data_IF_644394459559
#
_entry.id   IF_644394459559
#
_cell.length_a   1.000
_cell.length_b   1.000
_cell.length_c   1.000
_cell.angle_alpha   90.00
_cell.angle_beta   90.00
_cell.angle_gamma   90.00
#
_symmetry.space_group_name_H-M   'P 1'
#
loop_
_entity.id
_entity.type
_entity.pdbx_description
1 polymer ?
#
# COMPACT_ATOMS: atom_id res chain seq x y z
N UNK A 1 -6.05 30.65 -49.36
CA UNK A 1 -5.21 29.96 -48.79
C UNK A 1 -5.31 30.20 -47.00
N UNK A 2 -6.52 29.30 -46.67
CA UNK A 2 -6.92 29.37 -44.77
C UNK A 2 -6.16 28.18 -44.48
N UNK A 3 -5.50 29.16 -43.82
CA UNK A 3 -4.44 28.15 -42.37
C UNK A 3 -5.07 28.30 -41.43
N UNK A 4 -5.60 27.01 -40.86
CA UNK A 4 -6.54 26.05 -39.65
C UNK A 4 -5.02 26.07 -39.06
N UNK A 5 -5.15 27.60 -38.04
CA UNK A 5 -4.37 26.63 -36.48
C UNK A 5 -4.76 26.05 -35.55
N UNK A 6 -4.18 24.94 -35.72
CA UNK A 6 -4.27 23.39 -34.67
C UNK A 6 -4.41 23.95 -32.94
N UNK A 7 -5.86 24.09 -32.54
CA UNK A 7 -5.75 24.55 -30.96
C UNK A 7 -5.59 22.88 -30.36
N UNK A 8 -4.14 23.04 -29.26
CA UNK A 8 -3.85 22.63 -28.30
C UNK A 8 -4.87 22.14 -27.74
N UNK A 9 -5.24 20.64 -27.14
CA UNK A 9 -6.20 20.57 -26.22
C UNK A 9 -5.22 20.89 -25.05
N UNK A 10 -5.75 20.99 -23.76
CA UNK A 10 -4.51 21.22 -22.90
C UNK A 10 -4.30 19.88 -22.33
N UNK A 11 -2.85 19.37 -21.60
CA UNK A 11 -2.03 18.08 -21.72
C UNK A 11 -2.42 18.17 -20.55
N UNK A 12 -3.43 17.37 -20.78
CA UNK A 12 -4.41 17.00 -19.21
C UNK A 12 -3.52 15.68 -19.22
N UNK A 13 -3.04 15.54 -17.92
CA UNK A 13 -2.07 14.26 -17.32
C UNK A 13 -2.93 13.07 -17.76
N UNK A 14 -2.52 12.00 -17.40
CA UNK A 14 -3.20 10.64 -17.62
C UNK A 14 -3.82 10.49 -16.20
N UNK A 15 -5.22 10.00 -16.02
CA UNK A 15 -5.77 9.37 -14.62
C UNK A 15 -5.06 8.71 -14.01
N UNK A 16 -4.32 7.87 -14.26
CA UNK A 16 -3.33 7.42 -13.04
C UNK A 16 -1.99 7.68 -12.51
N UNK A 17 -2.22 9.18 -13.19
CA UNK A 17 -0.68 10.14 -12.91
C UNK A 17 -1.70 11.09 -11.99
N UNK A 18 -2.84 11.47 -12.62
CA UNK A 18 -3.58 12.53 -11.49
C UNK A 18 -4.00 12.41 -10.24
N UNK A 19 -3.50 13.32 -8.97
CA UNK A 19 -3.32 12.69 -7.99
C UNK A 19 -5.17 13.12 -7.48
N UNK A 20 -6.04 14.29 -8.25
CA UNK A 20 -7.54 13.79 -7.98
C UNK A 20 -8.57 13.17 -8.08
N UNK A 21 -7.91 11.69 -8.73
CA UNK A 21 -8.25 10.79 -8.97
C UNK A 21 -8.34 9.27 -7.98
N UNK A 22 -7.78 9.70 -6.94
CA UNK A 22 -7.42 9.31 -5.69
C UNK A 22 -8.44 10.06 -4.38
N UNK A 23 -8.71 9.01 -3.81
CA UNK A 23 -8.28 7.65 -3.53
C UNK A 23 -9.20 6.65 -4.53
N UNK A 24 -8.04 5.52 -4.93
CA UNK A 24 -8.32 5.13 -5.77
C UNK A 24 -8.90 3.02 -5.03
N UNK A 25 -10.09 2.88 -5.12
CA UNK A 25 -10.23 1.71 -4.49
C UNK A 25 -10.96 0.32 -5.42
N UNK A 26 -10.19 -0.05 -4.72
CA UNK A 26 -11.17 -2.17 -5.43
C UNK A 26 -11.37 -2.60 -4.10
N UNK A 27 -13.34 -3.26 -4.02
CA UNK A 27 -13.35 -4.06 -3.61
C UNK A 27 -13.91 -4.86 -3.81
N UNK A 28 -13.97 -6.60 -3.11
CA UNK A 28 -14.88 -7.67 -3.00
C UNK A 28 -15.55 -7.62 -1.61
N UNK A 29 -17.56 -7.23 -2.44
CA UNK A 29 -17.86 -7.48 -0.87
C UNK A 29 -18.50 -9.27 -0.88
N UNK A 30 -18.12 -10.20 -1.39
CA UNK A 30 -18.23 -11.08 -1.31
C UNK A 30 -17.25 -12.30 -0.63
N UNK A 31 -15.94 -11.67 -0.81
CA UNK A 31 -14.92 -11.98 0.03
C UNK A 31 -14.01 -10.97 0.93
N UNK A 32 -14.95 -9.68 1.44
CA UNK A 32 -14.94 -8.44 2.13
C UNK A 32 -13.42 -8.38 2.16
N UNK A 33 -13.31 -7.88 0.84
CA UNK A 33 -11.51 -7.45 0.56
C UNK A 33 -12.08 -5.74 -0.03
N UNK A 34 -10.83 -4.90 1.05
CA UNK A 34 -10.78 -3.28 0.08
C UNK A 34 -9.44 -3.15 0.32
N UNK A 35 -9.20 -3.02 -1.16
CA UNK A 35 -7.81 -2.51 -1.54
C UNK A 35 -8.03 -0.68 -1.81
N UNK A 36 -6.85 -0.22 -1.43
CA UNK A 36 -6.71 1.33 -1.12
C UNK A 36 -5.73 2.03 -1.59
N UNK A 37 -5.20 2.49 -2.78
CA UNK A 37 -4.18 3.75 -2.83
C UNK A 37 -4.64 5.00 -2.68
N UNK A 38 -3.98 5.87 -1.83
CA UNK A 38 -4.80 6.80 -1.68
C UNK A 38 -3.16 8.08 -1.23
N UNK A 39 -3.50 9.45 -1.74
CA UNK A 39 -2.19 10.39 -1.16
C UNK A 39 -2.61 11.07 0.08
N UNK A 40 -3.77 10.61 0.92
CA UNK A 40 -4.22 11.03 2.48
C UNK A 40 -3.66 9.84 3.86
N UNK A 41 -3.26 10.25 4.54
CA UNK A 41 -3.20 9.52 5.73
C UNK A 41 -4.24 8.61 5.80
N UNK A 42 -3.55 7.49 6.27
CA UNK A 42 -3.96 5.94 6.19
C UNK A 42 -5.00 5.82 7.55
N UNK A 43 -6.29 5.40 7.77
CA UNK A 43 -6.92 5.18 8.86
C UNK A 43 -6.99 3.97 9.27
N UNK A 44 -6.13 3.59 11.05
CA UNK A 44 -6.44 2.37 11.00
C UNK A 44 -8.24 1.59 11.98
N UNK A 45 -8.49 2.98 12.50
CA UNK A 45 -9.89 2.27 13.21
C UNK A 45 -10.93 2.33 12.20
N UNK A 46 -10.77 2.87 10.94
CA UNK A 46 -11.63 2.32 9.48
C UNK A 46 -11.04 1.56 9.07
N UNK A 47 -9.91 0.51 8.40
CA UNK A 47 -9.29 -0.31 8.31
C UNK A 47 -9.93 -1.48 8.68
N UNK A 48 -9.99 -1.57 10.39
CA UNK A 48 -10.82 -2.75 11.45
C UNK A 48 -12.39 -3.10 11.04
N UNK A 49 -12.77 -1.67 11.28
CA UNK A 49 -14.05 -1.68 11.24
C UNK A 49 -14.25 -2.70 9.95
N UNK A 50 -13.96 -2.00 8.63
CA UNK A 50 -14.15 -2.88 7.33
C UNK A 50 -14.59 -4.33 7.30
N UNK A 51 -13.56 -5.09 8.19
CA UNK A 51 -12.72 -6.36 8.24
C UNK A 51 -14.01 -7.12 9.56
N UNK A 52 -14.52 -6.13 10.21
CA UNK A 52 -15.23 -6.54 11.90
C UNK A 52 -16.31 -7.58 10.85
N UNK A 53 -16.70 -8.67 11.75
CA UNK A 53 -17.76 -9.85 11.60
C UNK A 53 -17.97 -10.25 13.58
N UNK A 54 -19.28 -10.47 13.47
CA UNK A 54 -19.92 -11.18 14.26
C UNK A 54 -18.96 -12.92 14.55
N UNK A 55 -18.29 -13.17 12.94
CA UNK A 55 -18.05 -14.66 13.08
C UNK A 55 -16.31 -14.81 13.58
N UNK A 56 -15.89 -13.16 13.46
CA UNK A 56 -14.35 -13.36 13.82
C UNK A 56 -14.10 -13.19 15.44
N UNK A 57 -13.27 -14.23 15.94
CA UNK A 57 -12.75 -14.00 17.07
C UNK A 57 -11.20 -13.38 17.03
N UNK A 58 -10.79 -13.03 15.82
CA UNK A 58 -9.63 -12.19 15.95
C UNK A 58 -9.75 -11.21 14.86
N UNK A 59 -9.46 -10.46 15.49
CA UNK A 59 -8.62 -9.12 14.02
C UNK A 59 -6.71 -9.08 14.41
N UNK A 60 -6.15 -8.85 13.29
CA UNK A 60 -4.71 -8.13 13.30
C UNK A 60 -4.81 -7.15 12.29
N UNK A 61 -4.23 -6.17 12.50
CA UNK A 61 -3.60 -4.82 12.33
C UNK A 61 -2.09 -4.31 11.98
N UNK A 62 -1.25 -4.70 11.15
CA UNK A 62 -0.61 -4.20 10.82
C UNK A 62 -0.11 -2.31 9.95
N UNK A 63 0.63 -1.95 10.57
CA UNK A 63 1.28 -0.57 10.01
C UNK A 63 2.68 -0.37 9.77
N UNK A 64 2.70 0.02 8.61
CA UNK A 64 4.32 -0.05 8.45
C UNK A 64 4.67 1.88 8.02
N UNK A 65 5.16 2.19 9.39
CA UNK A 65 5.36 3.32 9.55
C UNK A 65 6.65 4.23 9.62
N UNK A 66 6.80 4.89 8.76
CA UNK A 66 8.61 5.94 8.52
C UNK A 66 9.20 6.02 9.81
N UNK A 67 10.46 5.20 9.68
CA UNK A 67 11.33 5.68 11.00
C UNK A 67 12.37 6.96 10.70
N UNK A 68 12.67 7.53 11.41
CA UNK A 68 13.51 8.52 11.57
C UNK A 68 15.29 8.31 11.29
N UNK A 69 16.02 6.96 11.12
CA UNK A 69 16.76 7.13 10.69
C UNK A 69 16.52 5.44 9.64
N UNK A 70 17.66 5.53 8.94
CA UNK A 70 18.02 4.66 7.78
C UNK A 70 19.64 4.21 7.75
N UNK A 71 20.25 3.13 7.68
CA UNK A 71 21.64 2.95 8.01
C UNK A 71 22.56 4.15 8.67
N UNK A 72 22.01 4.59 9.67
CA UNK A 72 22.58 5.78 10.38
C UNK A 72 22.12 7.10 10.16
N UNK A 73 21.77 6.86 8.80
CA UNK A 73 21.22 8.70 7.99
C UNK A 73 20.10 9.38 8.30
N UNK A 74 20.10 10.50 9.05
CA UNK A 74 18.80 10.61 9.44
C UNK A 74 17.85 11.08 8.05
N UNK A 75 16.32 10.28 8.06
CA UNK A 75 15.74 10.24 7.30
C UNK A 75 14.67 11.45 7.09
N UNK A 76 14.39 12.21 6.35
CA UNK A 76 13.35 13.27 6.84
C UNK A 76 12.14 12.81 6.32
N UNK A 77 11.85 11.71 5.37
CA UNK A 77 10.25 11.05 4.79
C UNK A 77 10.96 10.02 3.74
N UNK A 78 9.91 9.42 3.57
CA UNK A 78 9.52 8.47 2.97
C UNK A 78 8.97 8.93 0.93
N UNK A 79 8.70 8.81 0.56
CA UNK A 79 8.32 9.23 -0.65
C UNK A 79 7.55 7.70 -1.76
N UNK A 80 6.43 7.75 -1.97
CA UNK A 80 6.03 6.77 -2.73
C UNK A 80 5.65 7.16 -3.85
N UNK A 81 5.82 5.99 -5.03
CA UNK A 81 4.92 6.15 -6.13
C UNK A 81 4.42 4.73 -6.77
N UNK A 82 3.72 5.01 -7.44
CA UNK A 82 3.12 3.11 -7.60
C UNK A 82 2.54 3.62 -9.53
N UNK A 83 2.77 2.42 -10.04
CA UNK A 83 1.37 2.09 -10.99
C UNK A 83 0.23 1.89 -11.14
N UNK A 84 -1.13 2.30 -11.17
CA UNK A 84 -1.93 2.44 -9.99
C UNK A 84 -2.81 1.06 -10.55
N UNK A 85 -3.20 0.84 -11.92
CA UNK A 85 -3.77 -0.27 -12.67
C UNK A 85 -3.33 -1.39 -12.02
N UNK A 86 -1.83 -1.63 -12.30
CA UNK A 86 -1.56 -3.01 -12.36
C UNK A 86 -1.74 -3.71 -10.72
N UNK A 87 -1.09 -2.34 -9.89
CA UNK A 87 -0.82 -2.49 -8.13
C UNK A 87 -2.02 -2.72 -7.41
N UNK A 88 -3.48 -2.04 -8.29
CA UNK A 88 -4.39 -2.63 -7.28
C UNK A 88 -4.99 -4.08 -7.78
N UNK A 89 -4.71 -4.56 -9.03
CA UNK A 89 -4.69 -5.77 -9.49
C UNK A 89 -3.94 -6.72 -8.91
N UNK A 90 -2.81 -6.50 -8.57
CA UNK A 90 -1.48 -7.50 -7.98
C UNK A 90 -2.06 -7.32 -6.38
N UNK A 91 -2.35 -5.79 -5.61
CA UNK A 91 -3.18 -6.06 -3.87
C UNK A 91 -4.41 -6.72 -4.13
N UNK A 92 -5.29 -7.03 -4.79
CA UNK A 92 -6.72 -7.24 -4.75
C UNK A 92 -6.11 -9.32 -5.03
N UNK A 93 -5.29 -9.61 -5.82
CA UNK A 93 -5.15 -10.73 -6.06
C UNK A 93 -4.69 -11.36 -4.28
N UNK A 94 -4.02 -10.62 -3.76
CA UNK A 94 -3.06 -10.83 -2.68
C UNK A 94 -3.85 -11.47 -1.65
N UNK A 95 -4.75 -10.31 -1.67
CA UNK A 95 -5.99 -10.31 -0.91
C UNK A 95 -6.87 -11.19 -1.10
N UNK A 96 -7.17 -11.70 -2.05
CA UNK A 96 -8.44 -12.88 -2.51
C UNK A 96 -7.34 -13.80 -2.47
N UNK A 97 -5.94 -14.75 -2.33
CA UNK A 97 -5.31 -15.50 -2.35
C UNK A 97 -5.40 -15.70 -0.82
N UNK A 98 -5.64 -14.54 -0.19
CA UNK A 98 -4.78 -14.75 1.86
C UNK A 98 -6.55 -15.13 1.99
N UNK A 99 -7.35 -14.81 1.16
CA UNK A 99 -8.83 -15.05 2.52
C UNK A 99 -9.34 -16.47 1.56
N UNK A 100 -8.98 -17.00 0.43
CA UNK A 100 -9.06 -19.07 0.12
C UNK A 100 -8.03 -19.33 1.20
N UNK A 101 -6.61 -18.96 1.08
CA UNK A 101 -5.43 -19.73 1.84
C UNK A 101 -5.85 -19.74 3.53
N UNK A 102 -6.29 -19.14 4.14
CA UNK A 102 -6.20 -18.74 5.68
C UNK A 102 -7.54 -18.71 6.34
N UNK A 103 -8.43 -18.78 5.30
CA UNK A 103 -10.34 -18.77 5.77
C UNK A 103 -10.93 -17.41 6.49
N UNK A 104 -9.97 -16.34 6.00
CA UNK A 104 -10.60 -14.74 5.91
C UNK A 104 -11.63 -14.55 6.22
N UNK A 105 -12.29 -13.31 7.02
CA UNK A 105 -13.64 -13.37 7.02
C UNK A 105 -13.45 -11.55 6.28
N UNK A 106 -12.48 -10.99 6.42
CA UNK A 106 -11.74 -10.06 5.60
C UNK A 106 -10.74 -9.26 5.72
N UNK A 107 -10.59 -8.98 4.25
CA UNK A 107 -8.97 -8.09 3.90
C UNK A 107 -8.93 -6.96 3.93
N UNK A 108 -8.66 -5.68 4.61
CA UNK A 108 -7.62 -4.30 4.35
C UNK A 108 -6.49 -4.18 3.76
N UNK A 109 -5.86 -3.87 2.51
CA UNK A 109 -4.86 -3.25 1.88
C UNK A 109 -4.85 -1.95 1.63
N UNK A 110 -4.36 -1.17 2.35
CA UNK A 110 -4.11 0.21 2.39
C UNK A 110 -3.07 1.00 1.89
N UNK A 111 -2.33 1.38 1.16
CA UNK A 111 -1.30 2.23 0.63
C UNK A 111 -1.35 3.79 0.53
N UNK A 112 -0.58 4.55 1.34
CA UNK A 112 0.00 5.88 0.85
C UNK A 112 0.82 6.18 -0.16
N UNK A 113 0.73 6.71 -1.13
CA UNK A 113 1.43 7.58 -2.34
C UNK A 113 1.66 9.16 -1.76
N UNK A 114 2.66 9.52 -2.55
CA UNK A 114 3.53 10.70 -2.39
C UNK A 114 4.14 10.63 -1.14
N UNK A 115 4.43 11.85 0.00
CA UNK A 115 5.03 11.92 0.98
C UNK A 115 4.97 11.01 2.18
N UNK A 116 5.41 10.58 2.92
CA UNK A 116 4.82 10.08 4.00
C UNK A 116 6.05 10.40 5.26
N UNK A 117 5.76 11.17 5.97
CA UNK A 117 6.33 11.74 7.49
C UNK A 117 6.90 10.69 7.98
N UNK A 118 7.69 10.92 8.91
CA UNK A 118 8.18 10.39 10.16
C UNK A 118 7.15 9.98 10.84
N UNK A 119 7.25 8.77 11.49
CA UNK A 119 5.83 8.53 12.65
C UNK A 119 4.37 8.32 11.68
N UNK A 120 4.41 8.54 10.67
CA UNK A 120 2.90 8.06 9.69
C UNK A 120 3.18 7.10 8.90
N UNK A 121 1.92 6.20 8.73
CA UNK A 121 2.01 4.66 8.26
C UNK A 121 1.77 5.23 6.32
N UNK A 122 3.04 4.39 5.58
CA UNK A 122 2.96 4.10 4.20
C UNK A 122 1.85 2.94 3.86
N UNK A 123 1.83 1.83 4.81
CA UNK A 123 0.95 0.63 4.60
C UNK A 123 0.22 0.74 5.70
N UNK A 124 -0.72 -0.01 5.54
CA UNK A 124 -2.21 -0.54 6.75
C UNK A 124 -2.67 -2.09 5.69
N UNK A 125 -2.31 -3.05 6.77
CA UNK A 125 -3.08 -4.02 6.22
C UNK A 125 -4.14 -4.84 7.46
N UNK A 126 -5.26 -5.19 7.21
CA UNK A 126 -5.79 -5.93 8.49
C UNK A 126 -6.77 -6.87 8.11
N UNK A 127 -6.46 -8.04 8.85
CA UNK A 127 -7.38 -9.40 8.37
C UNK A 127 -7.93 -9.44 9.40
N UNK A 128 -9.29 -10.43 9.52
CA UNK A 128 -10.20 -10.88 10.23
C UNK A 128 -10.24 -11.82 10.13
N UNK A 129 -10.12 -13.14 11.30
CA UNK A 129 -10.39 -14.42 10.94
C UNK A 129 -11.22 -15.08 12.49
N UNK A 130 -11.56 -16.27 11.93
CA UNK A 130 -12.57 -17.01 13.39
C UNK A 130 -11.15 -16.94 14.80
N UNK A 131 -9.95 -17.30 14.18
CA UNK A 131 -8.96 -17.74 15.48
C UNK A 131 -7.81 -16.78 15.06
N UNK A 132 -7.36 -16.61 15.84
CA UNK A 132 -5.92 -15.71 15.76
C UNK A 132 -4.96 -16.54 15.39
N UNK A 133 -5.03 -17.73 15.14
CA UNK A 133 -3.35 -18.55 14.42
C UNK A 133 -3.69 -18.52 12.94
N UNK A 134 -4.73 -17.89 12.41
CA UNK A 134 -4.93 -17.81 10.66
C UNK A 134 -4.79 -16.28 10.76
N UNK A 135 -5.14 -15.49 11.38
CA UNK A 135 -5.10 -13.58 11.26
C UNK A 135 -4.02 -13.46 11.39
N UNK A 136 -3.02 -13.97 12.14
CA UNK A 136 -1.91 -13.59 12.43
C UNK A 136 -0.60 -13.91 11.20
N UNK A 137 -0.74 -15.47 10.93
CA UNK A 137 -0.10 -15.97 9.66
C UNK A 137 -0.61 -15.28 8.70
N UNK A 138 -1.85 -14.81 8.48
CA UNK A 138 -2.35 -13.95 7.29
C UNK A 138 -2.34 -12.95 6.92
N UNK A 139 -1.84 -11.93 8.12
CA UNK A 139 -1.26 -10.61 7.94
C UNK A 139 0.41 -10.15 8.03
N UNK A 140 0.89 -11.11 8.35
CA UNK A 140 2.49 -11.52 7.61
C UNK A 140 2.67 -11.61 6.60
N UNK A 141 2.28 -12.87 5.89
CA UNK A 141 2.09 -13.32 4.59
C UNK A 141 1.37 -12.09 3.82
N UNK A 142 0.37 -11.47 3.59
CA UNK A 142 -0.34 -10.41 3.23
C UNK A 142 0.90 -8.90 2.84
N UNK A 143 1.84 -8.66 4.03
CA UNK A 143 2.58 -7.83 3.89
C UNK A 143 3.85 -8.17 3.35
N UNK A 144 4.31 -9.38 3.09
CA UNK A 144 5.36 -9.95 2.81
C UNK A 144 5.76 -9.95 1.06
N UNK A 145 4.00 -10.48 0.86
CA UNK A 145 3.85 -10.91 -0.43
C UNK A 145 3.45 -9.39 -1.34
N UNK A 146 3.16 -7.81 -0.45
CA UNK A 146 2.71 -6.75 -0.92
C UNK A 146 4.43 -6.47 -1.03
N UNK A 147 4.79 -6.44 -0.24
CA UNK A 147 6.63 -5.77 -0.35
C UNK A 147 7.55 -6.67 -1.71
N UNK A 148 6.94 -7.77 -1.90
CA UNK A 148 7.56 -8.61 -2.93
C UNK A 148 7.20 -8.23 -4.54
N UNK A 149 5.86 -8.31 -4.23
CA UNK A 149 5.51 -7.99 -5.85
C UNK A 149 4.38 -6.82 -6.16
N UNK A 150 4.13 -5.91 -5.04
CA UNK A 150 3.05 -4.73 -5.47
C UNK A 150 4.08 -3.79 -5.90
N UNK A 151 3.84 -3.10 -7.23
CA UNK A 151 4.18 -2.26 -8.49
C UNK A 151 4.54 -0.57 -7.72
N UNK A 152 5.07 -0.54 -6.40
CA UNK A 152 5.16 -0.14 -5.42
C UNK A 152 6.51 0.55 -5.23
N UNK A 153 7.08 1.88 -5.74
CA UNK A 153 8.75 1.83 -5.68
C UNK A 153 8.47 3.09 -4.36
N UNK A 154 9.89 3.31 -3.12
CA UNK A 154 9.82 3.64 -2.48
C UNK A 154 11.02 4.93 -2.47
N UNK A 155 11.23 6.18 -2.36
CA UNK A 155 12.28 6.83 -2.59
C UNK A 155 12.69 7.32 -0.82
N UNK A 156 13.89 7.24 -0.56
CA UNK A 156 14.20 7.97 0.77
C UNK A 156 14.66 9.02 0.80
N UNK A 157 14.23 10.07 1.73
CA UNK A 157 14.63 11.77 0.80
C UNK A 157 15.30 11.50 2.26
N UNK A 158 16.65 12.30 2.51
CA UNK A 158 17.57 12.71 3.57
C UNK A 158 17.57 13.57 3.83
N UNK A 159 17.91 14.26 5.26
CA UNK A 159 17.54 15.77 5.50
C UNK A 159 18.39 16.34 4.85
N UNK A 160 20.04 15.92 4.04
CA UNK A 160 20.52 16.35 3.28
C UNK A 160 19.92 17.03 1.99
N UNK A 161 18.94 17.21 1.87
CA UNK A 161 18.27 17.02 -0.11
C UNK A 161 18.58 16.04 -0.35
N UNK A 162 19.66 15.20 -0.50
CA UNK A 162 19.54 13.73 -1.34
C UNK A 162 18.49 12.99 -1.50
N UNK A 163 17.87 12.57 -2.34
CA UNK A 163 17.49 10.77 -2.44
C UNK A 163 17.79 10.15 -3.02
N UNK A 164 17.69 8.66 -2.59
CA UNK A 164 17.44 7.72 -2.86
C UNK A 164 16.21 6.48 -3.59
N UNK A 165 16.28 6.15 -4.64
CA UNK A 165 15.28 5.11 -5.26
C UNK A 165 15.44 3.59 -5.14
N UNK A 166 14.54 3.22 -4.14
CA UNK A 166 14.75 1.46 -3.88
C UNK A 166 13.94 1.41 -4.23
N UNK A 167 13.65 -0.33 -4.40
CA UNK A 167 12.55 -1.44 -4.59
C UNK A 167 11.81 -1.93 -3.44
N UNK A 168 10.88 -2.02 -3.00
CA UNK A 168 10.73 -2.41 -1.87
C UNK A 168 11.22 -4.20 -1.81
N UNK A 169 11.34 -4.88 -2.43
CA UNK A 169 12.03 -6.00 -2.56
C UNK A 169 13.28 -6.25 -2.39
N UNK A 170 13.94 -5.02 -1.91
CA UNK A 170 15.41 -5.35 -1.55
C UNK A 170 15.65 -5.58 -0.25
N UNK A 171 14.96 -5.84 0.79
CA UNK A 171 15.11 -6.05 1.82
C UNK A 171 14.11 -7.67 2.45
N UNK A 172 14.78 -8.28 3.19
CA UNK A 172 13.88 -9.16 4.05
C UNK A 172 13.23 -8.47 5.09
N UNK A 173 12.26 -9.63 6.04
CA UNK A 173 11.37 -9.66 7.34
C UNK A 173 12.32 -8.55 8.29
N UNK A 174 13.27 -8.90 8.40
CA UNK A 174 14.16 -8.31 9.65
C UNK A 174 14.58 -6.84 9.28
N UNK A 175 14.42 -6.69 7.78
CA UNK A 175 14.60 -5.32 6.90
C UNK A 175 16.14 -5.11 6.90
N UNK A 176 17.01 -6.10 6.33
CA UNK A 176 18.13 -6.52 5.89
C UNK A 176 18.34 -6.68 4.54
N UNK A 177 19.23 -6.14 3.83
CA UNK A 177 19.13 -6.15 2.45
C UNK A 177 19.31 -7.80 2.01
N UNK A 178 18.20 -8.27 0.83
CA UNK A 178 18.58 -9.40 0.69
C UNK A 178 19.78 -9.51 -0.28
N UNK A 179 20.65 -10.64 -0.31
CA UNK A 179 21.91 -10.44 -1.31
C UNK A 179 21.31 -11.01 -2.27
N UNK A 180 21.52 -11.19 -3.09
CA UNK A 180 21.46 -11.28 -4.87
C UNK A 180 22.59 -12.80 -4.65
#
# INVERSE_FOLDING_TARGET
>A
MSSTTPTTEPDQLPPHLDPQTYPRTTTNPTLNTHITLTYHPLDPTSALSKISSPNAGANVLFLGTTRNSFEDRPVAQLSYTAYPPLALKTLSKIAEDAVAKHELLGVVIGHRLGDVPIGESSIVIAVSAGHRGAAWRAGEEVLELCKEKAEIWKKEVFVDGQGEWRANRDRDAEGKLVQG
#
